data_IF_869487126752
#
_entry.id   IF_869487126752
#
_cell.length_a   1.000
_cell.length_b   1.000
_cell.length_c   1.000
_cell.angle_alpha   90.00
_cell.angle_beta   90.00
_cell.angle_gamma   90.00
#
_symmetry.space_group_name_H-M   'P 1'
#
loop_
_entity.id
_entity.type
_entity.pdbx_description
1 polymer ?
#
# COMPACT_ATOMS: atom_id res chain seq x y z
N UNK A 1 -11.79 2.03 -0.48
CA UNK A 1 -12.60 2.57 0.68
C UNK A 1 -12.60 1.83 2.13
N UNK A 2 -12.46 2.07 3.28
CA UNK A 2 -12.38 1.41 4.35
C UNK A 2 -12.87 0.26 4.45
N UNK A 3 -14.50 0.02 3.60
CA UNK A 3 -15.14 -1.03 3.69
C UNK A 3 -14.64 -2.27 2.58
N UNK A 4 -13.77 -1.37 1.47
CA UNK A 4 -13.52 -2.56 0.35
C UNK A 4 -11.64 -3.08 1.13
N UNK A 5 -11.37 -1.86 1.65
CA UNK A 5 -9.60 -2.65 2.85
C UNK A 5 -10.64 -3.66 3.78
N UNK A 6 -11.78 -3.49 4.47
CA UNK A 6 -11.92 -4.83 5.30
C UNK A 6 -11.99 -5.94 4.27
N UNK A 7 -13.05 -6.26 3.26
CA UNK A 7 -12.99 -6.59 2.09
C UNK A 7 -12.09 -7.62 1.96
N UNK A 8 -11.28 -7.08 1.03
CA UNK A 8 -9.94 -7.67 0.85
C UNK A 8 -8.94 -8.14 1.65
N UNK A 9 -9.18 -7.93 2.90
CA UNK A 9 -8.10 -7.67 4.38
C UNK A 9 -7.02 -7.70 3.57
N UNK A 10 -7.02 -6.27 2.99
CA UNK A 10 -5.25 -5.72 2.40
C UNK A 10 -3.86 -5.50 3.32
N UNK A 11 -4.39 -5.13 4.13
CA UNK A 11 -3.18 -5.29 6.00
C UNK A 11 -3.01 -6.46 5.36
N UNK A 12 -3.84 -7.54 6.19
CA UNK A 12 -3.26 -8.52 6.28
C UNK A 12 -2.40 -9.68 5.28
N UNK A 13 -3.35 -9.28 4.28
CA UNK A 13 -2.10 -9.99 2.96
C UNK A 13 -1.25 -9.60 2.53
N UNK A 14 -0.79 -7.89 2.68
CA UNK A 14 0.29 -6.93 2.76
C UNK A 14 1.29 -7.65 3.49
N UNK A 15 0.95 -8.18 4.95
CA UNK A 15 1.81 -8.46 5.87
C UNK A 15 2.14 -10.12 6.07
N UNK A 16 1.13 -11.04 5.02
CA UNK A 16 1.23 -12.04 4.67
C UNK A 16 2.56 -12.62 3.52
N UNK A 17 2.49 -11.35 2.48
CA UNK A 17 3.31 -11.55 1.07
C UNK A 17 5.08 -11.05 1.88
N UNK A 18 4.53 -10.18 2.81
CA UNK A 18 6.05 -9.62 3.93
C UNK A 18 6.49 -11.14 4.36
N UNK A 19 5.74 -11.84 5.43
CA UNK A 19 6.00 -12.89 5.76
C UNK A 19 6.82 -14.11 4.54
N UNK A 20 6.31 -14.07 3.40
CA UNK A 20 6.42 -14.80 2.29
C UNK A 20 8.25 -14.43 1.78
N UNK A 21 7.86 -13.50 2.49
CA UNK A 21 9.73 -13.12 1.81
C UNK A 21 9.94 -11.88 0.57
N UNK A 22 7.98 -11.66 -0.04
CA UNK A 22 8.24 -10.37 -0.84
C UNK A 22 8.86 -9.40 -0.47
N UNK A 23 9.22 -8.21 -0.86
CA UNK A 23 9.72 -7.08 -0.91
C UNK A 23 8.61 -5.71 -0.60
N UNK A 24 8.94 -5.25 0.16
CA UNK A 24 7.99 -4.13 0.41
C UNK A 24 7.17 -3.34 -0.13
N UNK A 25 7.23 -3.17 -1.30
CA UNK A 25 7.37 -2.83 -2.43
C UNK A 25 6.40 -3.63 -3.41
N UNK A 26 6.74 -4.71 -3.67
CA UNK A 26 6.01 -5.89 -4.15
C UNK A 26 4.99 -6.44 -3.61
N UNK A 27 5.01 -6.57 -2.33
CA UNK A 27 4.17 -6.58 -1.24
C UNK A 27 2.99 -5.50 -0.87
N UNK A 28 2.97 -4.17 -1.32
CA UNK A 28 2.15 -2.93 -1.28
C UNK A 28 1.33 -3.14 -2.47
N UNK A 29 2.17 -3.10 -3.69
CA UNK A 29 1.32 -3.72 -5.25
C UNK A 29 0.53 -4.88 -5.10
N UNK A 30 1.03 -6.11 -4.41
CA UNK A 30 0.11 -7.00 -4.21
C UNK A 30 -1.25 -6.97 -3.90
N UNK A 31 -1.14 -6.33 -2.93
CA UNK A 31 -2.41 -5.88 -1.81
C UNK A 31 -3.40 -5.16 -2.44
N UNK A 32 -2.59 -3.70 -3.00
CA UNK A 32 -3.79 -3.33 -3.56
C UNK A 32 -3.91 -3.51 -5.06
N UNK A 33 -3.40 -4.53 -5.80
CA UNK A 33 -3.82 -4.87 -6.44
C UNK A 33 -5.13 -6.00 -6.27
N UNK A 34 -5.16 -6.86 -5.59
CA UNK A 34 -5.94 -7.75 -4.89
C UNK A 34 -7.39 -6.49 -4.15
N UNK A 35 -7.29 -5.54 -3.77
CA UNK A 35 -8.17 -4.27 -3.57
C UNK A 35 -8.53 -3.81 -4.63
N UNK A 36 -8.00 -3.78 -6.06
CA UNK A 36 -8.36 -3.47 -7.39
C UNK A 36 -9.35 -4.34 -7.67
N UNK A 37 -9.13 -5.85 -7.09
CA UNK A 37 -9.84 -7.15 -8.16
C UNK A 37 -10.93 -7.17 -7.73
N UNK A 38 -11.46 -6.34 -6.77
CA UNK A 38 -13.26 -6.44 -6.13
C UNK A 38 -14.18 -5.75 -7.30
N UNK A 39 -15.20 -6.24 -7.44
CA UNK A 39 -16.01 -5.79 -8.69
C UNK A 39 -17.23 -5.39 -7.16
N UNK A 40 -17.79 -4.10 -7.54
CA UNK A 40 -18.96 -3.91 -7.00
C UNK A 40 -18.37 -3.11 -5.46
N UNK A 41 -19.04 -2.43 -5.13
CA UNK A 41 -19.29 -1.26 -3.92
C UNK A 41 -18.38 -0.34 -4.08
N UNK A 42 -18.08 0.80 -2.94
CA UNK A 42 -17.62 2.12 -2.74
C UNK A 42 -16.05 1.88 -3.60
N UNK A 43 -15.31 2.06 -4.50
CA UNK A 43 -13.95 1.70 -5.10
C UNK A 43 -13.47 3.30 -4.66
N UNK A 44 -13.45 3.78 -3.76
CA UNK A 44 -12.57 5.26 -3.26
C UNK A 44 -10.96 4.39 -2.91
N UNK A 45 -10.28 5.99 -2.84
CA UNK A 45 -8.69 6.07 -2.89
C UNK A 45 -8.85 5.35 -1.26
N UNK A 46 -7.64 4.36 -1.58
CA UNK A 46 -6.72 3.83 0.02
C UNK A 46 -5.26 4.19 -0.36
N UNK A 47 -4.76 4.87 1.02
CA UNK A 47 -3.30 4.56 0.81
C UNK A 47 -3.06 3.29 2.20
N UNK A 48 -2.28 2.57 1.58
CA UNK A 48 -1.51 1.45 2.46
C UNK A 48 0.05 2.36 2.61
N UNK A 49 -0.15 2.44 4.16
CA UNK A 49 1.25 2.28 4.58
C UNK A 49 1.71 0.88 4.76
N UNK A 50 3.13 0.47 4.63
CA UNK A 50 3.48 -0.61 4.71
C UNK A 50 5.23 -0.50 5.29
N UNK A 51 6.06 -1.53 6.14
CA UNK A 51 7.15 -1.44 7.04
C UNK A 51 7.28 -2.64 7.00
N UNK A 52 8.67 -3.40 6.63
CA UNK A 52 9.47 -4.66 6.88
C UNK A 52 9.84 -4.65 8.31
N UNK A 53 10.30 -5.77 8.78
CA UNK A 53 10.97 -6.17 9.84
C UNK A 53 12.31 -4.97 10.13
N UNK A 54 13.26 -4.85 8.99
CA UNK A 54 14.48 -4.30 8.77
C UNK A 54 14.10 -2.39 8.20
N UNK A 55 12.63 -2.10 8.47
CA UNK A 55 12.65 -1.14 8.32
C UNK A 55 12.04 0.08 7.14
N UNK A 56 12.43 -1.01 5.99
CA UNK A 56 11.97 -0.61 4.49
C UNK A 56 10.58 -0.07 4.47
N UNK A 57 10.47 0.93 3.84
CA UNK A 57 8.84 1.50 3.91
C UNK A 57 8.45 2.06 2.51
N UNK A 58 7.34 1.34 2.41
CA UNK A 58 6.28 1.76 1.24
C UNK A 58 5.19 2.20 1.35
N UNK A 59 4.71 3.50 0.71
CA UNK A 59 3.38 4.19 0.97
C UNK A 59 2.89 3.73 -0.85
N UNK A 60 1.58 3.75 -0.93
CA UNK A 60 0.94 3.76 -1.81
C UNK A 60 -0.63 3.75 -1.81
N UNK A 61 -1.01 4.18 -3.44
CA UNK A 61 -2.64 4.15 -3.38
C UNK A 61 -3.11 3.21 -4.68
N UNK A 62 -4.05 2.75 -4.45
CA UNK A 62 -4.64 2.36 -5.82
C UNK A 62 -5.34 2.73 -6.92
N UNK A 63 -6.00 3.84 -6.83
CA UNK A 63 -6.76 5.01 -7.92
C UNK A 63 -6.26 6.51 -7.92
N UNK A 64 -5.27 6.96 -7.45
CA UNK A 64 -4.70 8.21 -7.38
C UNK A 64 -3.04 8.06 -8.24
N UNK A 65 -3.39 8.46 -9.59
CA UNK A 65 -2.78 8.57 -10.35
C UNK A 65 -1.52 9.83 -10.06
N UNK A 66 -0.15 10.62 -10.01
CA UNK A 66 0.29 11.66 -9.61
C UNK A 66 -0.03 12.11 -8.56
N UNK A 67 -0.61 11.21 -7.69
CA UNK A 67 -0.80 11.69 -6.13
C UNK A 67 0.44 11.37 -5.29
N UNK A 68 1.20 12.19 -4.51
CA UNK A 68 2.29 11.82 -3.55
C UNK A 68 1.82 12.01 -2.28
N UNK A 69 2.13 10.55 -1.41
CA UNK A 69 2.16 10.33 0.20
C UNK A 69 3.24 11.03 0.66
N UNK A 70 3.30 11.73 1.30
CA UNK A 70 3.83 12.40 2.30
C UNK A 70 3.95 11.88 3.50
N UNK A 71 5.00 10.82 3.86
CA UNK A 71 5.33 10.42 5.36
C UNK A 71 6.39 10.81 6.16
N UNK A 72 6.39 10.48 7.62
CA UNK A 72 7.35 10.52 8.82
C UNK A 72 8.01 9.33 8.61
N UNK A 73 9.12 9.21 8.08
CA UNK A 73 10.23 8.27 8.72
C UNK A 73 11.68 8.83 8.98
N UNK A 74 12.48 7.79 10.47
CA UNK A 74 13.60 8.16 10.69
C UNK A 74 13.77 8.43 12.08
N UNK A 75 15.35 9.31 12.28
CA UNK A 75 14.83 10.57 13.13
C UNK A 75 14.39 12.24 12.78
N UNK A 76 13.41 12.79 13.06
CA UNK A 76 12.63 14.06 13.33
C UNK A 76 12.85 14.62 11.72
N UNK A 77 11.68 14.09 11.55
CA UNK A 77 10.78 15.09 10.41
C UNK A 77 11.04 14.77 8.72
N UNK A 78 11.76 13.88 8.65
CA UNK A 78 12.14 13.66 6.88
C UNK A 78 10.80 13.97 6.10
N UNK A 79 10.53 14.31 4.96
CA UNK A 79 9.20 13.91 4.46
C UNK A 79 9.95 12.98 3.25
N UNK A 80 9.19 11.70 3.04
CA UNK A 80 9.59 10.87 2.33
C UNK A 80 8.59 10.98 1.01
N UNK A 81 8.51 10.93 -0.31
CA UNK A 81 7.99 11.30 -1.42
C UNK A 81 7.46 9.77 -1.88
N UNK A 82 6.37 9.45 -2.24
CA UNK A 82 6.25 7.62 -2.54
C UNK A 82 6.24 7.99 -4.12
N UNK A 83 6.82 6.99 -4.40
CA UNK A 83 6.82 6.84 -6.43
C UNK A 83 5.46 6.47 -6.58
N UNK A 84 4.86 6.78 -7.52
CA UNK A 84 3.36 6.08 -8.37
C UNK A 84 3.66 4.64 -8.06
N UNK A 85 3.02 3.74 -7.54
CA UNK A 85 3.03 2.67 -8.43
C UNK A 85 2.08 2.40 -9.86
N UNK A 86 2.83 1.77 -10.31
CA UNK A 86 2.27 1.73 -11.83
C UNK A 86 1.68 0.04 -11.87
N UNK A 87 0.52 0.08 -12.11
CA UNK A 87 -0.33 -1.35 -12.29
C UNK A 87 -0.60 -1.17 -13.74
N UNK A 88 -0.30 -2.62 -14.27
CA UNK A 88 -0.35 -2.89 -15.67
C UNK A 88 -2.45 -2.56 -16.11
#
# INVERSE_FOLDING_TARGET
>A
TGEMTIRAGTARLAVALLQQGHSVRNACRLALEDLRSLEGGYLGPVFLHLMSAAGEICVAANDLEGTVARYFAGEVGSVQECVPLRFP
#
